data_IF_894819144660
#
_entry.id   IF_894819144660
#
_cell.length_a   1.000
_cell.length_b   1.000
_cell.length_c   1.000
_cell.angle_alpha   90.00
_cell.angle_beta   90.00
_cell.angle_gamma   90.00
#
_symmetry.space_group_name_H-M   'P 1'
#
loop_
_entity.id
_entity.type
_entity.pdbx_description
1 polymer ?
#
# COMPACT_ATOMS: atom_id res chain seq x y z
N UNK A 1 20.83 -21.86 -11.06
CA UNK A 1 20.51 -20.54 -11.42
C UNK A 1 20.49 -19.62 -12.23
N UNK A 2 20.40 -19.74 -13.65
CA UNK A 2 19.82 -19.20 -14.90
C UNK A 2 18.44 -18.85 -14.86
N UNK A 3 17.79 -19.83 -14.43
CA UNK A 3 16.40 -19.59 -14.53
C UNK A 3 15.69 -18.65 -13.21
N UNK A 4 16.12 -19.29 -12.06
CA UNK A 4 15.86 -18.18 -11.03
C UNK A 4 16.29 -16.39 -11.47
N UNK A 5 17.94 -16.29 -11.07
CA UNK A 5 17.99 -15.04 -11.72
C UNK A 5 17.18 -14.27 -12.75
N UNK A 6 16.81 -14.95 -13.71
CA UNK A 6 15.81 -14.08 -14.99
C UNK A 6 14.54 -14.01 -14.57
N UNK A 7 14.17 -14.80 -13.89
CA UNK A 7 12.66 -15.12 -13.13
C UNK A 7 12.90 -13.60 -12.15
N UNK A 8 14.01 -13.31 -10.96
CA UNK A 8 13.76 -12.26 -9.99
C UNK A 8 13.94 -11.02 -10.50
N UNK A 9 15.45 -11.38 -11.94
CA UNK A 9 15.08 -9.37 -12.72
C UNK A 9 14.16 -9.40 -13.17
N UNK A 10 13.40 -10.11 -13.39
CA UNK A 10 11.57 -9.51 -14.35
C UNK A 10 10.69 -9.38 -13.17
N UNK A 11 10.76 -9.84 -12.09
CA UNK A 11 10.13 -9.11 -11.09
C UNK A 11 10.60 -8.11 -10.45
N UNK A 12 11.73 -7.54 -10.29
CA UNK A 12 12.27 -6.25 -9.97
C UNK A 12 11.72 -5.37 -10.92
N UNK A 13 12.33 -5.23 -11.70
CA UNK A 13 12.51 -4.46 -13.03
C UNK A 13 10.76 -4.40 -13.52
N UNK A 14 9.86 -5.45 -13.29
CA UNK A 14 8.18 -5.20 -13.39
C UNK A 14 7.75 -4.55 -12.47
N UNK A 15 8.07 -4.66 -11.19
CA UNK A 15 7.92 -3.83 -9.50
C UNK A 15 8.54 -2.32 -8.87
N UNK A 16 9.21 -2.23 -10.56
CA UNK A 16 10.53 -0.91 -9.90
C UNK A 16 11.27 -1.26 -8.84
N UNK A 17 11.46 -2.63 -8.26
CA UNK A 17 12.07 -2.80 -6.97
C UNK A 17 13.70 -2.44 -7.22
N UNK A 18 14.55 -1.78 -6.17
CA UNK A 18 16.15 -1.95 -6.88
C UNK A 18 16.64 -2.83 -6.53
N UNK A 19 17.40 -3.04 -7.50
CA UNK A 19 18.21 -4.48 -7.64
C UNK A 19 19.37 -4.62 -6.47
N UNK A 20 19.34 -3.61 -5.73
CA UNK A 20 20.40 -3.59 -4.35
C UNK A 20 19.83 -4.46 -3.55
N UNK A 21 18.50 -4.10 -3.39
CA UNK A 21 17.55 -4.28 -2.76
C UNK A 21 18.02 -6.24 -2.24
N UNK A 22 18.71 -6.91 -3.38
CA UNK A 22 18.65 -8.39 -2.90
C UNK A 22 19.95 -8.76 -2.15
N UNK A 23 21.18 -7.36 -2.11
CA UNK A 23 22.10 -7.51 -1.57
C UNK A 23 21.70 -6.91 -0.48
N UNK A 24 20.49 -5.96 -0.09
CA UNK A 24 20.25 -5.15 1.07
C UNK A 24 20.04 -6.07 2.83
N UNK A 25 20.51 -6.92 3.05
CA UNK A 25 20.55 -7.57 3.82
C UNK A 25 19.99 -9.21 3.78
N UNK A 26 20.24 -9.90 5.18
CA UNK A 26 19.65 -11.70 4.73
C UNK A 26 18.42 -11.87 4.05
N UNK A 27 17.41 -10.77 3.86
CA UNK A 27 15.81 -11.39 3.87
C UNK A 27 15.51 -11.83 2.12
N UNK A 28 16.22 -11.14 1.53
CA UNK A 28 16.11 -12.09 0.08
C UNK A 28 16.60 -12.98 -0.33
N UNK A 29 17.96 -13.45 0.08
CA UNK A 29 18.51 -15.05 0.06
C UNK A 29 17.73 -15.53 1.15
N UNK A 30 17.15 -15.67 1.75
CA UNK A 30 16.35 -16.07 3.04
C UNK A 30 14.96 -16.49 2.20
N UNK A 31 13.96 -15.85 1.83
CA UNK A 31 13.23 -16.10 1.07
C UNK A 31 13.63 -17.07 -0.43
N UNK A 32 14.84 -16.89 -0.82
CA UNK A 32 15.20 -18.40 -1.78
C UNK A 32 15.53 -19.17 -1.53
N UNK A 33 15.83 -19.42 -0.55
CA UNK A 33 16.01 -20.76 0.70
C UNK A 33 15.05 -21.35 1.15
N UNK A 34 14.72 -20.49 1.47
CA UNK A 34 12.90 -21.21 2.20
C UNK A 34 12.12 -21.81 1.02
N UNK A 35 12.06 -21.05 -0.13
CA UNK A 35 11.66 -21.50 -1.05
C UNK A 35 11.88 -23.09 -1.92
N UNK A 36 13.60 -22.69 -1.69
CA UNK A 36 14.55 -24.13 -2.23
C UNK A 36 13.95 -25.09 -0.91
N UNK A 37 14.03 -25.06 0.08
CA UNK A 37 13.63 -26.50 0.80
C UNK A 37 12.12 -26.59 1.28
N UNK A 38 11.02 -26.01 1.15
CA UNK A 38 9.86 -26.41 0.73
C UNK A 38 9.29 -27.56 -0.85
N UNK A 39 10.42 -26.66 -1.84
CA UNK A 39 10.44 -28.13 -2.96
C UNK A 39 9.47 -27.52 -3.86
N UNK A 40 9.47 -28.65 -4.74
CA UNK A 40 8.63 -28.09 -5.98
C UNK A 40 6.88 -27.67 -6.19
N UNK A 41 6.51 -27.03 -6.63
CA UNK A 41 4.77 -27.31 -6.64
C UNK A 41 4.26 -26.31 -5.57
N UNK A 42 5.05 -25.60 -4.73
CA UNK A 42 4.66 -24.61 -3.82
C UNK A 42 3.91 -23.71 -4.84
N UNK A 43 2.73 -22.67 -4.02
CA UNK A 43 2.30 -21.36 -4.51
C UNK A 43 2.39 -20.58 -3.50
N UNK A 44 3.29 -19.52 -4.09
CA UNK A 44 3.24 -18.41 -3.02
C UNK A 44 2.33 -18.07 -2.50
N UNK A 45 1.75 -16.96 -1.39
CA UNK A 45 1.03 -16.41 -0.75
C UNK A 45 0.58 -15.36 -1.75
N UNK A 46 -0.47 -15.01 -1.94
CA UNK A 46 -1.22 -13.68 -2.09
C UNK A 46 -0.67 -12.19 -1.32
N UNK A 47 -1.10 -10.65 -2.19
CA UNK A 47 -0.15 -10.24 -1.20
C UNK A 47 -1.09 -9.67 0.08
N UNK A 48 -2.24 -9.50 0.23
CA UNK A 48 -2.95 -9.88 1.42
C UNK A 48 -2.70 -10.81 2.77
N UNK A 49 -2.35 -12.22 2.35
CA UNK A 49 -1.64 -13.19 3.09
C UNK A 49 0.14 -12.77 3.69
N UNK A 50 0.47 -12.00 2.68
CA UNK A 50 1.81 -11.54 2.76
C UNK A 50 1.73 -10.21 3.64
N UNK A 51 0.99 -9.06 3.60
CA UNK A 51 0.86 -7.86 4.43
C UNK A 51 0.05 -8.19 5.75
N UNK A 52 -0.79 -9.13 5.79
CA UNK A 52 -1.14 -9.87 7.33
C UNK A 52 -1.16 -10.87 7.92
N UNK A 53 -0.96 -11.92 7.07
CA UNK A 53 -0.98 -13.32 7.65
C UNK A 53 0.78 -13.53 8.03
N UNK A 54 1.23 -12.99 7.26
CA UNK A 54 3.06 -13.93 7.33
C UNK A 54 4.03 -12.26 7.89
N UNK A 55 3.38 -11.29 7.63
CA UNK A 55 4.33 -10.55 8.38
C UNK A 55 4.38 -10.72 10.04
N UNK A 56 5.43 -11.06 9.82
CA UNK A 56 5.28 -10.79 11.68
C UNK A 56 5.30 -10.19 12.37
N UNK A 57 4.44 -9.66 13.62
CA UNK A 57 4.03 -8.54 13.96
C UNK A 57 5.50 -8.15 14.81
N UNK A 58 6.52 -7.21 14.43
CA UNK A 58 7.44 -6.71 15.28
C UNK A 58 8.61 -6.14 14.19
N UNK A 59 8.21 -4.93 13.66
CA UNK A 59 9.40 -4.41 13.33
C UNK A 59 9.53 -2.85 12.80
N UNK A 60 9.00 -1.75 13.40
CA UNK A 60 9.18 -0.55 13.10
C UNK A 60 7.82 0.57 12.62
N UNK A 61 6.65 -1.09 12.44
CA UNK A 61 5.09 -0.06 11.94
C UNK A 61 4.61 0.99 13.66
N UNK A 62 4.94 0.43 14.63
CA UNK A 62 4.27 1.55 15.82
C UNK A 62 4.39 2.84 15.91
N UNK A 63 5.95 3.64 15.54
CA UNK A 63 6.25 4.85 15.36
C UNK A 63 6.02 5.56 13.81
N UNK A 64 5.80 4.88 13.00
CA UNK A 64 5.57 4.98 11.80
C UNK A 64 3.71 5.50 11.46
N UNK A 65 3.49 4.43 12.42
CA UNK A 65 1.55 4.36 12.65
C UNK A 65 1.44 5.54 13.05
N UNK A 66 2.41 5.76 14.43
CA UNK A 66 1.47 6.51 15.65
C UNK A 66 2.29 8.36 14.78
N UNK A 67 2.84 8.17 14.17
CA UNK A 67 3.19 9.20 13.77
C UNK A 67 2.57 9.83 12.63
N UNK A 68 1.76 8.87 11.73
CA UNK A 68 0.38 8.99 10.83
C UNK A 68 -0.40 9.19 11.54
N UNK A 69 -0.93 8.49 12.48
CA UNK A 69 -2.30 9.27 13.18
C UNK A 69 -1.98 10.35 13.59
N UNK A 70 -1.04 10.75 14.36
CA UNK A 70 -0.53 12.12 14.76
C UNK A 70 -0.33 13.15 14.05
N UNK A 71 -0.24 13.16 12.95
CA UNK A 71 -0.36 13.93 11.25
C UNK A 71 -2.29 14.54 10.92
N UNK A 72 -2.72 12.76 11.23
CA UNK A 72 -3.98 12.91 10.93
C UNK A 72 -4.94 13.69 11.93
N UNK A 73 -4.57 13.16 13.14
CA UNK A 73 -5.61 13.68 14.16
C UNK A 73 -5.20 15.56 14.13
N UNK A 74 -4.11 15.93 13.49
CA UNK A 74 -3.94 17.78 13.72
C UNK A 74 -4.66 17.84 12.29
N UNK A 75 -4.52 17.63 11.46
CA UNK A 75 -5.48 17.66 9.93
C UNK A 75 -7.45 17.75 10.44
N UNK A 76 -7.42 17.00 11.18
CA UNK A 76 -8.69 16.97 11.96
C UNK A 76 -9.32 17.82 12.55
N UNK A 77 -8.02 18.14 13.21
CA UNK A 77 -8.44 19.54 14.44
C UNK A 77 -8.38 20.79 14.13
N UNK A 78 -7.57 20.93 12.54
CA UNK A 78 -7.34 21.84 12.17
C UNK A 78 -9.08 22.42 11.29
N UNK A 79 -9.08 21.28 10.44
CA UNK A 79 -10.87 20.68 9.76
C UNK A 79 -11.78 20.80 10.38
N UNK A 80 -11.88 20.29 11.59
CA UNK A 80 -13.26 19.83 12.54
C UNK A 80 -13.76 18.61 12.17
N UNK A 81 -14.06 17.80 12.69
CA UNK A 81 -14.77 16.27 12.33
C UNK A 81 -15.85 16.48 11.50
N UNK A 82 -16.50 17.25 11.55
CA UNK A 82 -17.89 17.51 10.92
C UNK A 82 -17.45 17.82 9.64
N UNK A 83 -16.84 18.27 9.12
CA UNK A 83 -16.51 18.83 8.05
C UNK A 83 -15.82 17.68 7.43
N UNK A 84 -15.32 16.38 8.05
CA UNK A 84 -14.24 15.69 7.22
C UNK A 84 -15.12 14.40 6.86
N UNK A 85 -15.43 14.36 5.20
CA UNK A 85 -16.12 13.54 4.45
C UNK A 85 -14.86 13.04 3.44
N UNK A 86 -14.90 11.68 3.52
CA UNK A 86 -14.28 11.02 2.87
C UNK A 86 -14.46 10.30 1.46
N UNK A 87 -14.05 11.12 0.40
CA UNK A 87 -14.34 10.72 -0.87
C UNK A 87 -13.18 9.88 -1.99
N UNK A 88 -13.38 8.79 -2.23
CA UNK A 88 -12.71 8.04 -2.43
C UNK A 88 -13.26 7.62 -4.13
N UNK A 89 -12.75 7.95 -5.09
CA UNK A 89 -13.29 8.01 -6.37
C UNK A 89 -12.46 7.19 -7.38
N UNK A 90 -13.10 6.28 -7.78
CA UNK A 90 -12.06 5.45 -9.35
C UNK A 90 -12.69 6.50 -10.23
N UNK A 91 -12.71 7.78 -10.66
CA UNK A 91 -13.23 8.44 -11.12
C UNK A 91 -12.00 8.86 -12.48
N UNK A 92 -10.71 8.49 -12.34
CA UNK A 92 -9.96 8.91 -13.08
C UNK A 92 -9.86 8.80 -14.73
N UNK A 93 -10.81 7.74 -15.04
CA UNK A 93 -11.81 7.88 -16.61
C UNK A 93 -12.24 8.90 -16.66
N UNK A 94 -13.01 9.48 -15.95
CA UNK A 94 -13.99 10.84 -16.15
C UNK A 94 -13.43 12.17 -16.00
N UNK A 95 -12.05 11.83 -15.60
CA UNK A 95 -11.32 13.30 -14.90
C UNK A 95 -10.68 13.37 -16.22
N UNK A 96 -10.45 12.60 -16.45
CA UNK A 96 -9.57 12.52 -18.17
C UNK A 96 -10.32 13.49 -19.09
N UNK A 97 -11.71 12.32 -19.28
CA UNK A 97 -12.77 12.71 -20.45
C UNK A 97 -12.67 14.41 -19.99
N UNK A 98 -12.87 14.94 -19.18
CA UNK A 98 -12.85 16.41 -18.65
C UNK A 98 -11.65 17.69 -18.96
N UNK A 99 -10.61 16.83 -19.32
CA UNK A 99 -8.98 17.35 -19.67
C UNK A 99 -8.93 18.02 -17.89
N UNK A 100 -9.51 18.03 -16.77
CA UNK A 100 -9.69 18.59 -15.58
C UNK A 100 -8.25 17.91 -14.90
N UNK A 101 -8.26 16.63 -15.27
CA UNK A 101 -7.31 15.71 -14.78
C UNK A 101 -5.77 15.77 -15.52
N UNK A 102 -5.62 16.85 -16.29
CA UNK A 102 -4.66 17.00 -17.05
C UNK A 102 -3.47 18.54 -16.69
N UNK A 103 -4.93 18.91 -15.47
CA UNK A 103 -4.46 19.92 -14.71
C UNK A 103 -3.26 19.80 -13.98
N UNK A 104 -1.96 20.44 -13.75
CA UNK A 104 -0.89 20.07 -13.18
C UNK A 104 -1.29 20.00 -11.84
N UNK A 105 -1.88 21.37 -11.09
CA UNK A 105 -2.34 21.21 -9.35
C UNK A 105 -3.47 19.77 -9.18
N UNK A 106 -4.16 19.77 -10.12
CA UNK A 106 -5.38 18.51 -9.45
C UNK A 106 -4.68 17.50 -10.08
N UNK A 107 -4.12 16.88 -10.66
CA UNK A 107 -3.31 16.08 -11.00
C UNK A 107 -1.93 15.70 -9.90
N UNK A 108 -1.39 16.44 -9.46
CA UNK A 108 -0.51 16.06 -7.94
C UNK A 108 -1.58 16.06 -7.30
N UNK A 109 -2.41 16.39 -6.46
CA UNK A 109 -3.51 16.32 -5.71
C UNK A 109 -4.10 14.56 -5.60
N UNK A 110 -4.18 14.30 -6.97
CA UNK A 110 -4.68 13.11 -7.34
C UNK A 110 -3.92 12.05 -7.37
N UNK A 111 -2.86 12.20 -7.88
CA UNK A 111 -1.05 11.33 -7.29
C UNK A 111 -1.37 11.13 -5.65
N UNK A 112 -1.65 12.05 -4.96
CA UNK A 112 -1.22 12.24 -3.08
C UNK A 112 -2.35 11.46 -2.97
N UNK A 113 -3.45 11.63 -3.37
CA UNK A 113 -4.36 10.99 -2.40
C UNK A 113 -4.57 9.45 -2.99
N UNK A 114 -4.07 9.36 -4.33
CA UNK A 114 -3.85 7.57 -4.88
C UNK A 114 -3.10 7.36 -3.63
N UNK A 115 -2.11 7.87 -3.42
CA UNK A 115 -0.83 7.41 -2.56
C UNK A 115 -1.68 7.31 -1.27
N UNK A 116 -2.24 8.36 -0.63
CA UNK A 116 -2.71 8.00 0.84
C UNK A 116 -3.70 7.01 0.76
N UNK A 117 -4.75 6.79 -0.03
CA UNK A 117 -5.60 5.85 -0.15
C UNK A 117 -5.08 4.40 -0.61
N UNK A 118 -3.91 4.20 -1.22
CA UNK A 118 -3.58 3.01 -1.59
C UNK A 118 -2.81 2.52 0.26
N UNK A 119 -2.47 3.27 0.85
CA UNK A 119 -1.61 3.50 2.14
C UNK A 119 -2.87 2.87 2.90
N UNK A 120 -3.95 3.34 2.98
CA UNK A 120 -4.77 3.31 3.93
C UNK A 120 -5.25 1.71 3.59
N UNK A 121 -6.01 1.28 2.49
CA UNK A 121 -6.48 -0.01 1.89
C UNK A 121 -5.42 -1.02 2.29
N UNK A 122 -3.79 -0.99 1.68
CA UNK A 122 -3.08 -1.88 2.06
C UNK A 122 -2.70 -2.35 3.90
N UNK A 123 -3.37 -1.40 4.68
CA UNK A 123 -3.19 -1.94 6.07
C UNK A 123 -4.48 -2.23 6.82
N UNK A 124 -4.90 -3.25 7.21
CA UNK A 124 -6.19 -3.51 7.76
C UNK A 124 -6.15 -2.89 9.24
N UNK A 125 -5.04 -2.10 10.12
CA UNK A 125 -4.90 -1.62 11.06
C UNK A 125 -5.91 -0.22 11.01
N UNK A 126 -5.54 0.33 9.71
CA UNK A 126 -5.96 2.02 9.38
C UNK A 126 -7.02 1.72 8.49
N UNK A 127 -7.38 1.02 8.04
CA UNK A 127 -9.13 0.43 7.60
C UNK A 127 -9.82 0.29 8.75
N UNK A 128 -9.79 -0.63 9.77
CA UNK A 128 -10.65 -0.64 10.92
C UNK A 128 -10.76 0.59 11.55
N UNK A 129 -9.54 1.75 11.98
CA UNK A 129 -9.57 2.70 12.65
C UNK A 129 -10.03 3.68 11.79
N UNK A 130 -10.35 3.67 10.17
CA UNK A 130 -10.96 4.78 9.04
C UNK A 130 -12.61 4.34 9.24
N UNK A 131 -13.26 3.21 9.45
CA UNK A 131 -13.99 2.84 9.99
C UNK A 131 -14.74 3.14 10.97
N UNK A 132 -13.87 3.43 12.44
CA UNK A 132 -14.20 4.09 13.85
C UNK A 132 -14.86 5.30 13.19
N UNK A 133 -13.88 6.16 12.87
CA UNK A 133 -13.87 7.70 12.59
C UNK A 133 -15.05 7.74 11.39
N UNK A 134 -15.15 7.16 10.54
CA UNK A 134 -16.66 7.37 9.45
C UNK A 134 -17.64 7.10 10.25
N UNK A 135 -18.20 6.03 11.74
CA UNK A 135 -19.04 5.25 12.24
C UNK A 135 -19.82 4.58 11.56
N UNK A 136 -18.77 3.77 11.01
CA UNK A 136 -18.98 2.76 10.04
C UNK A 136 -19.69 2.97 8.36
N UNK A 137 -19.66 4.26 8.17
CA UNK A 137 -20.34 4.74 6.96
C UNK A 137 -19.26 4.19 6.13
N UNK A 138 -20.14 3.12 4.93
CA UNK A 138 -19.34 2.70 4.20
C UNK A 138 -18.37 3.35 3.38
N UNK A 139 -17.09 2.35 3.25
CA UNK A 139 -16.32 2.55 2.24
C UNK A 139 -16.48 2.31 0.81
N UNK A 140 -17.07 2.72 0.16
CA UNK A 140 -17.81 1.84 -1.29
C UNK A 140 -16.13 1.75 -1.78
N UNK A 141 -15.69 0.59 -1.46
CA UNK A 141 -14.79 0.08 -2.67
C UNK A 141 -15.68 0.21 -4.42
N UNK A 142 -14.78 0.49 -5.28
CA UNK A 142 -15.75 0.22 -6.71
C UNK A 142 -15.46 -1.26 -7.03
N UNK A 143 -16.57 -1.57 -7.78
CA UNK A 143 -16.34 -2.86 -8.42
C UNK A 143 -15.45 -2.43 -9.77
#
# INVERSE_FOLDING_TARGET
MKKVGKASSKFFLFNAIPFNTADSGPYYQSMIDTIAEAGPGIKGPIGYQIGNTYLEEKVQDLETTNYIFSLMDKVIEEVGEENVVQVVTDNEASLKAVDIGSMKQIKETLDQAKMITGFIYNSLKVVNLMKVFTKDRDLLRPE
#
